data_IF_659502867083
#
_entry.id   IF_659502867083
#
_cell.length_a   1.000
_cell.length_b   1.000
_cell.length_c   1.000
_cell.angle_alpha   90.00
_cell.angle_beta   90.00
_cell.angle_gamma   90.00
#
_symmetry.space_group_name_H-M   'P 1'
#
loop_
_entity.id
_entity.type
_entity.pdbx_description
1 polymer ?
#
# COMPACT_ATOMS: atom_id res chain seq x y z
N UNK A 1 -15.45 19.98 3.93
CA UNK A 1 -14.61 20.78 3.12
C UNK A 1 -13.86 19.98 2.25
N UNK A 2 -13.85 20.17 0.85
CA UNK A 2 -13.10 18.99 -0.25
C UNK A 2 -12.04 19.57 -0.02
N UNK A 3 -10.76 18.22 0.29
CA UNK A 3 -9.46 17.85 0.33
C UNK A 3 -9.36 16.44 -0.80
N UNK A 4 -9.48 16.29 -1.81
CA UNK A 4 -9.46 15.06 -2.03
C UNK A 4 -8.07 14.85 -2.93
N UNK A 5 -7.31 13.84 -2.41
CA UNK A 5 -6.16 13.10 -3.04
C UNK A 5 -5.44 12.82 -1.99
N UNK A 6 -5.78 11.65 -1.29
CA UNK A 6 -5.14 10.44 -0.86
C UNK A 6 -4.70 9.78 -1.79
N UNK A 7 -2.80 9.85 -1.63
CA UNK A 7 -2.47 8.67 -2.53
C UNK A 7 -3.18 7.11 -2.08
N UNK A 8 -3.32 6.68 -2.62
CA UNK A 8 -4.59 5.46 -2.21
C UNK A 8 -3.12 4.35 -1.81
N UNK A 9 -3.57 4.50 -0.94
CA UNK A 9 -3.65 2.93 -0.02
C UNK A 9 -4.66 2.70 0.81
N UNK A 10 -5.49 2.07 0.09
CA UNK A 10 -6.78 2.72 0.62
C UNK A 10 -7.59 1.03 0.53
N UNK A 11 -8.03 0.10 2.11
CA UNK A 11 -9.00 -0.57 2.27
C UNK A 11 -8.44 -2.22 3.15
N UNK A 12 -8.82 -2.24 3.91
CA UNK A 12 -9.65 -3.28 4.84
C UNK A 12 -10.33 -4.53 5.37
N UNK A 13 -9.53 -4.80 6.68
CA UNK A 13 -10.12 -5.29 7.77
C UNK A 13 -11.07 -6.54 7.33
N UNK A 14 -10.91 -7.85 7.94
CA UNK A 14 -11.03 -8.74 9.34
C UNK A 14 -11.28 -10.17 8.89
N UNK A 15 -11.03 -11.69 9.97
CA UNK A 15 -11.15 -11.86 11.61
C UNK A 15 -10.16 -12.39 12.02
N UNK A 16 -10.51 -12.97 13.18
CA UNK A 16 -9.80 -13.87 14.29
C UNK A 16 -9.09 -15.13 13.99
N UNK A 17 -8.31 -15.36 15.03
CA UNK A 17 -7.03 -16.67 15.69
C UNK A 17 -7.83 -17.22 16.29
N UNK A 18 -7.78 -18.46 16.24
CA UNK A 18 -7.72 -19.80 17.78
C UNK A 18 -6.39 -19.49 18.15
N UNK A 19 -6.16 -19.66 19.17
CA UNK A 19 -4.35 -19.37 19.68
C UNK A 19 -3.97 -21.06 20.44
N UNK A 20 -2.60 -21.26 20.14
CA UNK A 20 -2.21 -22.53 20.03
C UNK A 20 -0.70 -21.82 21.30
N UNK A 21 -0.43 -22.40 22.54
CA UNK A 21 0.26 -22.17 23.06
C UNK A 21 1.88 -22.83 23.49
N UNK A 22 3.08 -22.56 24.07
CA UNK A 22 4.29 -23.60 24.12
C UNK A 22 5.13 -22.13 25.06
N UNK A 23 5.36 -22.41 26.35
CA UNK A 23 6.49 -21.63 26.99
C UNK A 23 7.58 -22.89 27.59
N UNK A 24 8.68 -21.84 28.07
CA UNK A 24 9.76 -22.76 28.52
C UNK A 24 11.37 -21.84 28.78
N UNK A 25 11.44 -21.33 29.25
CA UNK A 25 12.67 -20.32 29.84
C UNK A 25 13.52 -21.01 30.63
N UNK A 26 14.73 -20.42 30.61
CA UNK A 26 15.91 -20.68 32.06
C UNK A 26 16.76 -21.54 31.96
N UNK A 27 18.05 -21.88 31.77
CA UNK A 27 19.03 -20.92 32.71
C UNK A 27 20.76 -21.22 32.68
N UNK A 28 21.42 -20.05 33.00
CA UNK A 28 22.77 -19.74 32.58
C UNK A 28 23.89 -21.10 33.22
N UNK A 29 24.83 -21.11 32.49
CA UNK A 29 26.14 -21.23 33.19
C UNK A 29 27.66 -21.29 32.61
N UNK A 30 27.90 -20.23 33.43
CA UNK A 30 29.65 -19.85 32.45
C UNK A 30 30.73 -20.93 33.55
N UNK A 31 32.13 -21.41 32.47
CA UNK A 31 32.63 -20.11 32.40
C UNK A 31 34.21 -21.30 31.48
N UNK A 32 35.40 -21.41 31.41
CA UNK A 32 35.48 -20.16 30.25
C UNK A 32 36.96 -21.31 29.55
N UNK A 33 37.04 -21.34 27.79
CA UNK A 33 38.65 -20.83 27.38
C UNK A 33 38.74 -20.99 26.04
N UNK A 34 39.38 -20.58 25.90
CA UNK A 34 40.17 -20.12 24.16
C UNK A 34 39.60 -20.13 22.83
N UNK A 35 39.75 -18.35 23.17
CA UNK A 35 39.87 -17.74 21.54
C UNK A 35 39.62 -18.40 20.12
N UNK A 36 39.06 -17.91 19.90
CA UNK A 36 38.54 -17.47 18.18
C UNK A 36 37.75 -16.11 18.29
N UNK A 37 38.77 -15.09 18.23
CA UNK A 37 38.52 -13.77 17.72
C UNK A 37 37.72 -13.79 16.54
N UNK A 38 36.67 -14.07 16.17
CA UNK A 38 35.24 -13.41 15.11
C UNK A 38 34.51 -12.30 16.33
N UNK A 39 35.49 -11.02 16.02
CA UNK A 39 34.22 -9.61 16.71
C UNK A 39 32.78 -9.69 15.72
N UNK A 40 32.09 -10.61 16.54
CA UNK A 40 30.46 -10.58 16.30
C UNK A 40 30.51 -9.10 16.95
N UNK A 41 30.49 -8.26 16.35
CA UNK A 41 29.75 -6.70 15.89
C UNK A 41 28.66 -7.20 15.51
N UNK A 42 27.62 -7.26 16.79
CA UNK A 42 26.32 -6.94 16.68
C UNK A 42 26.07 -5.48 15.94
N UNK A 43 25.82 -5.83 14.21
CA UNK A 43 25.59 -4.37 13.45
C UNK A 43 24.60 -4.28 14.16
N UNK A 44 24.27 -3.65 14.88
CA UNK A 44 22.85 -2.71 15.56
C UNK A 44 22.62 -2.35 14.28
N UNK A 45 21.53 -2.41 13.73
CA UNK A 45 20.83 -1.70 12.49
C UNK A 45 20.95 0.10 12.99
N UNK A 46 21.61 0.85 11.94
CA UNK A 46 21.84 2.07 12.83
C UNK A 46 20.51 2.85 11.65
N UNK A 47 19.48 3.28 12.31
CA UNK A 47 18.67 4.56 12.55
C UNK A 47 18.84 5.76 11.88
N UNK A 48 18.63 6.80 11.10
CA UNK A 48 18.74 8.29 11.31
C UNK A 48 17.80 8.81 10.00
N UNK A 49 16.57 8.87 11.26
CA UNK A 49 15.67 9.74 10.46
C UNK A 49 14.78 8.82 9.64
N UNK A 50 14.42 7.25 9.72
CA UNK A 50 14.13 6.36 8.92
C UNK A 50 14.66 6.20 8.13
N UNK A 51 16.14 6.34 7.97
CA UNK A 51 16.96 5.28 6.96
C UNK A 51 17.33 4.44 7.59
N UNK A 52 17.96 3.59 7.12
CA UNK A 52 18.57 2.53 7.40
C UNK A 52 20.10 2.37 6.81
N UNK A 53 21.21 2.87 7.68
CA UNK A 53 22.67 3.19 7.03
C UNK A 53 22.97 1.78 6.59
N UNK A 54 22.91 0.55 7.65
CA UNK A 54 24.35 -0.49 7.93
C UNK A 54 23.34 -2.01 7.70
N UNK A 55 22.06 -1.22 6.91
CA UNK A 55 21.07 -2.96 6.61
C UNK A 55 21.43 -3.26 5.59
N UNK A 56 21.21 -4.86 5.74
CA UNK A 56 21.91 -5.68 4.39
C UNK A 56 20.74 -6.67 4.44
N UNK A 57 20.08 -7.46 3.88
CA UNK A 57 18.93 -8.51 3.32
C UNK A 57 19.77 -9.47 2.92
N UNK A 58 19.82 -10.62 3.80
CA UNK A 58 20.04 -12.18 3.45
C UNK A 58 19.62 -12.74 2.50
N UNK A 59 19.68 -13.14 1.24
CA UNK A 59 19.36 -13.73 0.15
C UNK A 59 18.81 -12.99 -0.58
N UNK A 60 18.58 -13.85 -2.20
CA UNK A 60 17.58 -13.01 -3.29
C UNK A 60 16.17 -12.64 -3.10
N UNK A 61 15.87 -11.42 -3.79
CA UNK A 61 14.83 -10.71 -3.91
C UNK A 61 14.43 -10.58 -5.05
N UNK A 62 12.64 -10.15 -5.29
CA UNK A 62 12.28 -9.58 -6.87
C UNK A 62 12.44 -8.39 -6.89
N UNK A 63 12.95 -7.38 -5.76
CA UNK A 63 13.51 -5.89 -5.81
C UNK A 63 15.45 -6.26 -5.97
N UNK A 64 15.90 -6.97 -6.48
CA UNK A 64 17.01 -7.22 -6.60
C UNK A 64 17.48 -6.51 -8.04
N UNK A 65 16.41 -6.25 -8.84
CA UNK A 65 15.90 -4.88 -10.13
C UNK A 65 14.86 -4.01 -9.78
N UNK A 66 14.79 -2.67 -10.06
CA UNK A 66 13.59 -2.39 -10.58
C UNK A 66 12.45 -2.60 -10.99
N UNK A 67 11.41 -2.89 -10.01
CA UNK A 67 9.98 -3.17 -10.23
C UNK A 67 9.20 -1.75 -10.47
N UNK A 68 8.08 -1.96 -11.84
CA UNK A 68 7.10 -1.03 -12.10
C UNK A 68 5.49 -0.98 -11.65
N UNK A 69 5.44 0.02 -10.55
CA UNK A 69 3.39 -0.46 -10.25
C UNK A 69 3.03 0.92 -10.97
N UNK A 70 1.55 -0.15 -12.10
CA UNK A 70 1.37 1.49 -12.58
C UNK A 70 0.36 1.77 -12.03
N UNK A 71 0.33 2.83 -11.50
CA UNK A 71 -0.59 3.90 -11.04
C UNK A 71 -1.29 5.04 -11.58
N UNK A 72 -1.73 6.29 -10.69
CA UNK A 72 -2.47 6.83 -11.35
C UNK A 72 -2.68 8.21 -10.48
N UNK A 73 -3.12 9.44 -10.51
CA UNK A 73 -2.97 10.67 -10.42
C UNK A 73 -4.31 11.54 -10.51
N UNK A 74 -4.95 12.31 -9.78
CA UNK A 74 -6.46 13.31 -10.46
C UNK A 74 -5.91 14.84 -9.93
N UNK A 75 -5.32 15.43 -11.04
CA UNK A 75 -5.02 16.71 -11.09
C UNK A 75 -6.30 17.48 -11.12
N UNK A 76 -6.54 18.13 -10.07
CA UNK A 76 -7.46 19.17 -10.01
C UNK A 76 -7.30 20.05 -10.99
N UNK A 77 -8.12 20.69 -11.55
CA UNK A 77 -7.86 22.41 -12.11
C UNK A 77 -8.77 23.10 -11.38
N UNK A 78 -8.01 23.84 -10.88
CA UNK A 78 -8.47 25.40 -10.05
C UNK A 78 -9.40 26.04 -10.83
N UNK A 79 -10.39 25.84 -10.18
CA UNK A 79 -12.09 26.19 -10.23
C UNK A 79 -13.06 25.55 -11.05
N UNK A 80 -12.29 24.36 -11.52
CA UNK A 80 -13.79 23.70 -12.31
C UNK A 80 -13.76 22.14 -11.56
N UNK A 81 -15.17 21.55 -11.52
CA UNK A 81 -15.05 19.93 -11.14
C UNK A 81 -14.50 19.06 -12.11
N UNK A 82 -13.60 19.63 -13.07
CA UNK A 82 -12.52 18.52 -14.05
C UNK A 82 -11.74 18.34 -13.46
N UNK A 83 -11.12 16.88 -13.45
CA UNK A 83 -10.19 16.37 -13.09
C UNK A 83 -9.62 16.07 -14.51
N UNK A 84 -8.38 15.98 -14.85
CA UNK A 84 -6.96 15.82 -15.32
C UNK A 84 -6.78 14.57 -14.79
N UNK A 85 -6.61 13.14 -15.65
CA UNK A 85 -6.47 12.28 -15.18
C UNK A 85 -4.99 11.64 -15.71
N UNK A 86 -4.37 11.41 -14.95
CA UNK A 86 -2.95 10.86 -15.27
C UNK A 86 -2.22 9.62 -14.85
N UNK A 87 -1.26 9.16 -15.64
CA UNK A 87 -0.87 8.01 -15.70
C UNK A 87 0.60 7.55 -15.37
N UNK A 88 1.05 6.96 -14.50
CA UNK A 88 2.60 7.02 -14.25
C UNK A 88 3.12 5.66 -13.49
N UNK A 89 4.18 5.34 -13.43
CA UNK A 89 4.70 4.02 -12.50
C UNK A 89 5.49 4.60 -11.74
N UNK A 90 5.13 3.68 -10.17
CA UNK A 90 6.25 3.67 -9.17
C UNK A 90 7.78 2.59 -9.62
N UNK A 91 8.35 3.78 -9.65
CA UNK A 91 10.04 2.96 -10.05
C UNK A 91 10.42 2.26 -8.65
N UNK A 92 10.15 1.09 -7.61
CA UNK A 92 10.84 0.60 -6.79
C UNK A 92 11.85 0.02 -6.98
N UNK A 93 13.24 0.43 -5.83
CA UNK A 93 14.37 -0.04 -6.15
C UNK A 93 14.94 -0.19 -4.71
N UNK A 94 15.35 -1.64 -4.68
CA UNK A 94 16.25 -1.18 -3.49
C UNK A 94 17.15 -1.09 -3.45
N UNK A 95 18.19 -0.60 -2.00
CA UNK A 95 19.49 -0.13 -1.34
C UNK A 95 19.00 -0.41 -0.05
N UNK A 96 19.90 -1.59 0.54
CA UNK A 96 19.79 -2.56 1.71
C UNK A 96 18.56 -3.18 1.61
N UNK A 97 17.99 -3.01 2.89
CA UNK A 97 16.71 -3.11 3.20
C UNK A 97 15.59 -2.03 2.96
N UNK A 98 16.11 -0.81 2.80
CA UNK A 98 14.91 0.44 2.07
C UNK A 98 14.77 -0.18 0.73
N UNK A 99 13.42 -0.03 0.21
CA UNK A 99 12.74 0.37 -0.48
C UNK A 99 12.38 1.47 -0.94
N UNK A 100 12.80 1.97 -2.28
CA UNK A 100 12.68 3.51 -2.51
C UNK A 100 11.94 3.85 -3.30
N UNK A 101 11.02 4.81 -4.14
CA UNK A 101 10.08 5.33 -4.72
C UNK A 101 10.67 6.43 -5.83
N UNK A 102 10.59 6.18 -6.85
CA UNK A 102 10.69 7.24 -8.17
C UNK A 102 9.32 6.97 -9.16
N UNK A 103 9.20 8.38 -9.71
CA UNK A 103 7.96 8.12 -10.73
C UNK A 103 8.39 8.60 -12.04
N UNK A 104 7.71 7.13 -12.96
CA UNK A 104 8.07 7.48 -14.25
C UNK A 104 6.68 7.58 -15.16
N UNK A 105 6.89 9.25 -15.52
CA UNK A 105 5.40 9.26 -16.06
C UNK A 105 4.98 8.90 -17.35
N UNK A 106 3.34 8.46 -17.39
CA UNK A 106 3.37 7.73 -18.67
C UNK A 106 2.07 8.98 -19.62
N UNK A 107 1.48 9.46 -18.74
CA UNK A 107 0.39 10.23 -19.60
C UNK A 107 -0.43 11.55 -18.57
N UNK A 108 -0.28 12.68 -19.37
CA UNK A 108 -0.74 13.72 -18.85
C UNK A 108 -0.47 13.89 -17.36
N UNK A 109 1.09 14.01 -17.15
CA UNK A 109 2.12 13.89 -15.92
C UNK A 109 3.58 14.04 -16.31
N UNK A 110 3.87 14.96 -15.60
CA UNK A 110 5.52 14.86 -15.29
C UNK A 110 6.29 14.36 -13.58
N UNK A 111 7.51 14.19 -13.77
CA UNK A 111 7.77 13.50 -12.96
C UNK A 111 7.81 14.74 -11.47
N UNK A 112 8.35 15.85 -12.02
CA UNK A 112 8.24 17.08 -10.98
C UNK A 112 7.68 17.17 -10.52
N UNK A 113 5.76 17.21 -11.31
CA UNK A 113 4.67 17.23 -10.53
C UNK A 113 4.05 15.97 -9.34
N UNK A 114 4.33 14.93 -9.77
CA UNK A 114 4.48 13.94 -8.73
C UNK A 114 5.26 14.57 -7.71
N UNK A 115 6.60 14.46 -7.78
CA UNK A 115 7.96 15.32 -6.33
C UNK A 115 6.91 16.35 -5.92
N UNK A 116 6.50 16.72 -6.09
CA UNK A 116 5.57 18.06 -5.98
C UNK A 116 4.24 17.44 -5.17
N UNK A 117 3.68 16.76 -5.36
CA UNK A 117 2.39 16.33 -4.60
C UNK A 117 3.05 15.56 -3.66
N UNK A 118 4.06 14.41 -3.67
CA UNK A 118 4.75 13.96 -2.40
C UNK A 118 5.73 14.51 -1.40
N UNK A 119 6.23 15.71 -2.13
CA UNK A 119 6.33 16.77 -1.10
C UNK A 119 5.76 17.94 0.30
N UNK A 120 4.22 17.73 -0.52
CA UNK A 120 3.32 18.68 -0.13
C UNK A 120 2.26 17.92 0.73
N UNK A 121 2.57 16.55 0.83
CA UNK A 121 1.14 15.81 1.03
C UNK A 121 1.39 15.78 2.57
N UNK A 122 0.55 16.43 3.33
CA UNK A 122 0.49 17.02 4.54
C UNK A 122 -0.25 15.59 5.62
N UNK A 123 -0.96 14.53 4.67
CA UNK A 123 -1.29 13.41 5.39
C UNK A 123 -0.18 12.19 5.90
N UNK A 124 1.26 12.54 4.96
CA UNK A 124 2.54 11.68 5.26
C UNK A 124 3.40 12.59 6.00
N UNK A 125 3.50 14.01 6.15
CA UNK A 125 4.63 14.51 7.00
C UNK A 125 4.26 15.05 8.87
N UNK A 126 2.23 14.81 8.30
CA UNK A 126 2.12 14.99 9.81
C UNK A 126 1.35 13.51 10.46
N UNK A 127 1.68 12.26 9.58
CA UNK A 127 0.78 11.16 9.64
C UNK A 127 1.23 10.46 11.25
N UNK A 128 0.42 9.83 11.40
CA UNK A 128 0.54 8.79 12.69
C UNK A 128 0.39 6.97 11.99
N UNK A 129 1.01 6.50 12.68
CA UNK A 129 0.58 4.29 12.48
C UNK A 129 0.52 4.20 13.79
N UNK A 130 -0.39 3.84 13.82
CA UNK A 130 -0.89 3.45 15.22
C UNK A 130 -1.38 1.41 14.82
N UNK A 131 -0.53 1.06 15.88
CA UNK A 131 -0.84 -0.80 15.85
C UNK A 131 -0.56 -1.32 17.16
N UNK A 132 -0.50 -2.41 17.00
CA UNK A 132 -0.26 -3.51 18.76
C UNK A 132 0.96 -3.03 19.23
N UNK A 133 2.22 -2.87 18.10
CA UNK A 133 3.49 -2.68 18.83
C UNK A 133 3.33 -1.30 18.92
N UNK A 134 2.91 -0.17 19.03
CA UNK A 134 2.99 1.07 18.77
C UNK A 134 2.67 2.36 17.84
N UNK A 135 2.94 3.82 18.60
CA UNK A 135 2.78 4.48 17.59
C UNK A 135 4.08 5.08 16.71
N UNK A 136 4.22 5.20 15.50
CA UNK A 136 5.27 5.50 14.48
C UNK A 136 4.73 6.66 13.58
N UNK A 137 6.04 7.28 13.38
CA UNK A 137 5.71 8.69 13.02
C UNK A 137 6.38 8.50 11.30
N UNK A 138 5.96 9.74 10.59
CA UNK A 138 6.40 9.62 8.95
C UNK A 138 7.06 11.44 8.30
N UNK A 139 7.27 11.61 9.85
CA UNK A 139 7.24 13.34 9.85
C UNK A 139 8.90 13.79 8.96
N UNK A 140 9.85 12.51 9.08
CA UNK A 140 11.13 13.24 8.88
C UNK A 140 11.29 12.46 7.11
N UNK A 141 10.20 12.46 6.49
CA UNK A 141 10.09 11.94 5.33
C UNK A 141 10.79 12.52 3.78
N UNK A 142 11.97 12.53 3.47
CA UNK A 142 13.03 13.59 2.55
C UNK A 142 13.13 12.76 1.82
N UNK A 143 13.30 13.46 0.34
CA UNK A 143 14.07 12.58 -0.67
C UNK A 143 15.14 12.10 -0.71
N UNK A 144 15.32 10.88 -0.96
CA UNK A 144 16.97 10.92 -0.96
C UNK A 144 17.44 10.72 -2.22
N UNK A 145 18.74 10.33 -2.48
CA UNK A 145 19.11 9.89 -3.94
C UNK A 145 18.99 9.14 -4.92
N UNK A 146 18.28 7.89 -3.67
CA UNK A 146 17.66 6.69 -4.55
C UNK A 146 15.97 7.09 -4.65
N UNK A 147 15.78 8.19 -4.60
CA UNK A 147 14.21 8.39 -4.35
C UNK A 147 13.74 8.48 -3.12
N UNK A 148 11.81 8.13 -3.09
CA UNK A 148 11.44 8.88 -2.13
C UNK A 148 11.36 7.32 -0.70
N UNK A 149 12.03 7.04 0.32
CA UNK A 149 12.09 6.47 1.16
C UNK A 149 10.07 5.66 1.43
N UNK A 150 10.18 4.11 0.92
CA UNK A 150 9.10 3.86 0.73
C UNK A 150 8.31 2.65 1.80
N UNK A 151 9.32 2.00 1.40
CA UNK A 151 9.02 0.59 2.43
C UNK A 151 10.75 -0.02 2.90
N UNK A 152 10.70 -0.66 4.41
CA UNK A 152 11.54 -1.59 4.22
C UNK A 152 11.12 -3.39 4.01
N UNK A 153 11.95 -3.65 3.51
CA UNK A 153 12.06 -4.81 3.21
C UNK A 153 12.38 -5.77 4.60
N UNK A 154 11.68 -6.43 5.15
CA UNK A 154 11.72 -6.83 6.61
C UNK A 154 12.07 -8.26 6.92
N UNK A 155 11.46 -8.72 5.27
CA UNK A 155 12.20 -10.26 5.13
C UNK A 155 11.89 -10.51 3.61
N UNK A 156 12.51 -11.39 2.76
CA UNK A 156 12.39 -11.99 1.85
C UNK A 156 13.49 -13.20 1.46
N UNK A 157 12.59 -14.02 0.73
CA UNK A 157 12.61 -15.52 0.69
C UNK A 157 12.00 -15.68 -1.11
N UNK A 158 12.71 -15.25 -2.06
CA UNK A 158 12.46 -15.47 -3.50
C UNK A 158 11.15 -14.52 -3.28
N UNK A 159 9.90 -15.32 -4.01
CA UNK A 159 8.69 -14.58 -4.37
C UNK A 159 7.86 -14.28 -3.01
N UNK A 160 8.72 -15.01 -1.71
CA UNK A 160 7.97 -14.42 -0.06
C UNK A 160 8.84 -13.21 -0.07
N UNK A 161 7.98 -12.46 0.20
CA UNK A 161 8.34 -10.85 0.99
C UNK A 161 7.78 -10.00 1.69
N UNK A 162 8.15 -9.60 2.97
CA UNK A 162 7.69 -8.89 3.85
C UNK A 162 7.91 -7.44 4.00
N UNK A 163 7.40 -6.63 4.09
CA UNK A 163 7.12 -4.99 3.76
C UNK A 163 6.85 -4.29 5.52
N UNK A 164 7.81 -3.30 5.63
CA UNK A 164 6.71 -2.32 6.84
C UNK A 164 7.09 -0.79 6.10
N UNK A 165 5.90 0.03 6.52
CA UNK A 165 6.02 1.12 6.32
C UNK A 165 7.17 2.09 6.33
N UNK A 166 7.48 2.76 5.42
CA UNK A 166 8.98 4.13 6.68
C UNK A 166 8.56 4.34 7.69
N UNK A 167 9.11 4.83 8.37
CA UNK A 167 8.77 5.22 9.59
C UNK A 167 10.34 6.03 10.02
N UNK A 168 9.98 6.98 10.88
CA UNK A 168 11.12 8.15 11.63
C UNK A 168 12.09 7.25 12.84
N UNK A 169 11.55 6.07 12.97
CA UNK A 169 12.27 5.20 14.30
C UNK A 169 12.92 3.91 13.28
N UNK A 170 12.61 3.67 12.55
CA UNK A 170 13.29 2.47 11.33
C UNK A 170 12.35 1.12 11.98
N UNK A 171 11.25 1.07 12.27
CA UNK A 171 10.45 0.63 12.89
C UNK A 171 9.67 -0.60 11.79
N UNK A 172 10.44 -1.88 11.73
CA UNK A 172 9.81 -3.33 10.89
C UNK A 172 8.39 -3.32 11.04
N UNK A 173 8.15 -2.72 12.16
CA UNK A 173 6.73 -3.31 12.32
C UNK A 173 5.18 -2.81 12.31
N UNK A 174 6.14 -1.07 11.65
CA UNK A 174 4.51 -0.19 11.42
C UNK A 174 4.20 -0.86 9.87
N UNK A 175 2.82 -0.81 9.46
CA UNK A 175 2.24 -1.62 8.21
C UNK A 175 2.90 -2.48 7.71
N UNK A 176 3.00 -3.48 8.65
CA UNK A 176 3.51 -4.53 8.37
C UNK A 176 2.70 -5.74 7.07
N UNK A 177 3.22 -6.04 6.07
CA UNK A 177 2.51 -6.29 4.85
C UNK A 177 3.57 -7.71 4.53
N UNK A 178 2.68 -9.03 4.37
CA UNK A 178 3.49 -10.54 4.07
C UNK A 178 2.78 -10.45 2.47
N UNK A 179 3.57 -10.38 1.43
CA UNK A 179 3.53 -10.91 0.55
C UNK A 179 3.86 -12.19 -0.20
N UNK A 180 2.91 -12.96 -1.19
CA UNK A 180 2.95 -14.09 -1.44
C UNK A 180 2.60 -14.11 -3.51
N UNK A 181 3.93 -13.74 -3.89
CA UNK A 181 4.03 -13.32 -5.44
C UNK A 181 3.98 -14.63 -6.54
N UNK A 182 3.56 -14.59 -7.76
CA UNK A 182 3.95 -15.50 -8.65
C UNK A 182 4.47 -14.62 -9.66
N UNK A 183 5.36 -15.32 -10.17
CA UNK A 183 6.25 -14.64 -11.53
C UNK A 183 5.38 -15.47 -12.81
N UNK A 184 5.13 -14.49 -13.21
CA UNK A 184 4.36 -14.64 -15.00
C UNK A 184 4.89 -13.96 -16.11
N UNK A 185 5.27 -15.12 -17.04
CA UNK A 185 6.11 -14.73 -18.67
C UNK A 185 4.98 -14.18 -19.10
N UNK A 186 5.55 -12.72 -19.58
CA UNK A 186 4.51 -11.82 -20.53
C UNK A 186 5.23 -11.79 -21.86
N UNK A 187 6.20 -12.65 -22.30
CA UNK A 187 6.88 -12.59 -23.59
C UNK A 187 6.19 -13.16 -24.63
N UNK A 188 5.58 -12.16 -25.85
CA UNK A 188 5.01 -12.84 -27.05
C UNK A 188 3.98 -12.48 -26.50
N UNK A 189 3.19 -12.28 -25.20
CA UNK A 189 1.46 -11.61 -25.15
C UNK A 189 1.41 -10.39 -25.92
N UNK A 190 0.09 -10.02 -26.28
CA UNK A 190 -0.44 -8.67 -26.41
C UNK A 190 -0.57 -7.66 -25.14
N UNK A 191 -0.77 -6.48 -25.69
CA UNK A 191 -1.08 -5.51 -24.68
C UNK A 191 -2.49 -5.82 -24.03
N UNK A 192 -3.26 -6.31 -24.99
CA UNK A 192 -5.02 -7.12 -24.36
C UNK A 192 -5.04 -8.06 -23.45
N UNK A 193 -4.06 -8.46 -23.59
CA UNK A 193 -4.02 -10.01 -22.47
C UNK A 193 -3.99 -9.67 -21.06
N UNK A 194 -3.67 -8.35 -20.67
CA UNK A 194 -3.50 -7.47 -19.30
C UNK A 194 -4.48 -6.15 -18.96
N UNK A 195 -5.49 -6.69 -19.71
CA UNK A 195 -7.00 -6.18 -19.49
C UNK A 195 -7.55 -6.95 -18.93
N UNK A 196 -9.06 -6.68 -18.64
CA UNK A 196 -10.36 -7.51 -18.70
C UNK A 196 -10.88 -7.61 -19.70
N UNK A 197 -11.21 -8.59 -19.83
CA UNK A 197 -12.11 -9.29 -21.40
C UNK A 197 -13.32 -8.49 -21.43
N UNK A 198 -13.65 -8.03 -20.39
CA UNK A 198 -15.24 -6.95 -20.76
C UNK A 198 -14.65 -5.62 -20.78
N UNK A 199 -13.34 -4.91 -20.43
CA UNK A 199 -13.06 -3.76 -20.37
C UNK A 199 -13.78 -2.42 -21.44
N UNK A 200 -13.86 -2.99 -22.70
CA UNK A 200 -14.28 -1.84 -24.04
C UNK A 200 -16.39 -2.20 -23.60
N UNK A 201 -16.34 -3.74 -23.26
CA UNK A 201 -18.23 -3.66 -23.40
C UNK A 201 -19.09 -3.40 -21.95
N UNK A 202 -18.31 -3.74 -20.61
CA UNK A 202 -19.19 -3.22 -19.90
C UNK A 202 -18.09 -2.47 -18.80
N UNK A 203 -18.75 -2.63 -17.57
CA UNK A 203 -17.92 -2.53 -16.01
C UNK A 203 -17.32 -3.45 -16.12
N UNK A 204 -15.50 -3.66 -15.99
CA UNK A 204 -15.10 -4.97 -14.98
C UNK A 204 -15.53 -5.06 -13.23
N UNK A 205 -15.55 -5.96 -12.69
CA UNK A 205 -15.44 -5.97 -11.51
C UNK A 205 -13.67 -6.02 -10.80
N UNK A 206 -13.80 -5.36 -9.68
CA UNK A 206 -12.37 -5.05 -8.88
C UNK A 206 -12.03 -6.47 -9.35
N UNK A 207 -12.35 -7.71 -9.16
CA UNK A 207 -11.39 -9.03 -9.37
C UNK A 207 -10.84 -9.50 -10.68
N UNK A 208 -11.63 -8.73 -12.10
CA UNK A 208 -11.15 -9.04 -13.05
C UNK A 208 -10.01 -8.13 -13.06
N UNK A 209 -9.56 -7.00 -12.62
CA UNK A 209 -8.44 -6.14 -12.79
C UNK A 209 -7.10 -6.80 -12.18
N UNK A 210 -6.87 -7.84 -12.63
CA UNK A 210 -5.47 -8.91 -12.35
C UNK A 210 -4.01 -7.88 -12.65
N UNK A 211 -3.88 -7.46 -13.30
CA UNK A 211 -2.43 -7.10 -14.08
C UNK A 211 -2.37 -5.47 -13.94
N UNK A 212 -3.54 -4.62 -13.58
CA UNK A 212 -3.40 -3.67 -13.72
C UNK A 212 -4.59 -3.32 -12.74
N UNK A 213 -4.23 -1.68 -11.65
CA UNK A 213 -5.21 -1.33 -11.22
C UNK A 213 -6.44 -0.65 -11.66
N UNK A 214 -7.32 -0.66 -11.51
CA UNK A 214 -9.32 -0.43 -11.56
C UNK A 214 -9.02 0.38 -11.84
N UNK A 215 -8.23 1.82 -11.05
CA UNK A 215 -8.79 2.96 -12.12
C UNK A 215 -7.76 3.44 -13.24
N UNK A 216 -6.66 2.78 -13.20
CA UNK A 216 -5.73 2.81 -14.62
C UNK A 216 -6.98 2.42 -15.82
N UNK A 217 -7.10 1.43 -15.72
CA UNK A 217 -8.31 1.09 -16.48
C UNK A 217 -9.68 1.73 -16.77
N UNK A 218 -9.94 2.56 -15.89
CA UNK A 218 -11.14 3.13 -15.94
C UNK A 218 -10.50 4.64 -16.65
N UNK A 219 -9.61 5.07 -16.22
CA UNK A 219 -9.08 6.40 -16.85
C UNK A 219 -8.50 5.99 -18.45
N UNK A 220 -8.07 4.99 -18.72
CA UNK A 220 -8.18 4.70 -20.17
C UNK A 220 -9.20 4.48 -20.71
N UNK A 221 -10.10 3.65 -20.38
CA UNK A 221 -11.72 3.75 -20.95
C UNK A 221 -12.49 5.13 -20.88
N UNK A 222 -11.77 6.12 -20.40
CA UNK A 222 -12.61 7.39 -20.72
C UNK A 222 -12.40 7.87 -22.31
N UNK A 223 -11.28 7.11 -23.01
CA UNK A 223 -11.26 7.27 -24.37
C UNK A 223 -11.31 5.97 -24.76
N UNK A 224 -12.36 5.62 -25.27
CA UNK A 224 -13.14 4.54 -25.93
C UNK A 224 -12.26 4.41 -27.10
N UNK A 225 -12.35 4.87 -27.96
CA UNK A 225 -11.28 5.12 -29.55
C UNK A 225 -9.83 4.79 -29.09
N UNK A 226 -9.18 5.26 -28.06
CA UNK A 226 -8.02 5.36 -28.11
C UNK A 226 -7.91 3.41 -27.47
N UNK A 227 -8.82 3.46 -26.19
CA UNK A 227 -8.92 2.20 -25.92
C UNK A 227 -9.04 0.98 -26.53
N UNK A 228 -9.69 1.22 -27.73
CA UNK A 228 -10.19 0.46 -28.62
C UNK A 228 -8.65 0.18 -29.30
N UNK A 229 -7.98 1.19 -29.84
CA UNK A 229 -6.68 0.91 -30.71
C UNK A 229 -6.09 0.40 -29.83
N UNK A 230 -5.69 0.68 -28.60
CA UNK A 230 -4.42 -0.12 -27.80
C UNK A 230 -4.95 -1.36 -27.67
N UNK A 231 -5.97 -2.00 -27.25
CA UNK A 231 -6.41 -3.08 -27.25
C UNK A 231 -6.23 -3.97 -28.56
N UNK A 232 -6.45 -3.67 -30.06
CA UNK A 232 -5.90 -3.81 -31.20
C UNK A 232 -4.61 -3.87 -31.64
N UNK A 233 -3.62 -3.68 -30.68
CA UNK A 233 -2.48 -3.66 -31.29
C UNK A 233 -1.70 -5.08 -31.18
N UNK A 234 -1.46 -5.50 -32.53
CA UNK A 234 -0.56 -6.47 -32.38
C UNK A 234 0.94 -6.85 -32.29
N UNK A 235 1.46 -5.75 -31.82
CA UNK A 235 2.66 -5.51 -30.75
C UNK A 235 2.46 -6.69 -29.33
N UNK A 236 3.61 -7.38 -29.59
CA UNK A 236 3.65 -8.35 -28.21
C UNK A 236 5.11 -7.81 -27.40
N UNK A 237 5.12 -8.38 -26.12
CA UNK A 237 6.32 -7.95 -25.00
C UNK A 237 7.31 -8.35 -25.56
N UNK A 238 8.46 -7.65 -25.25
CA UNK A 238 9.64 -8.58 -26.04
C UNK A 238 9.89 -9.59 -24.83
N UNK A 239 10.93 -10.26 -24.98
CA UNK A 239 11.41 -11.82 -24.37
C UNK A 239 11.74 -11.19 -23.53
N UNK A 240 11.66 -12.14 -22.53
CA UNK A 240 11.95 -11.17 -21.03
C UNK A 240 11.27 -10.22 -20.11
N UNK A 241 10.26 -10.41 -20.88
CA UNK A 241 9.17 -9.50 -20.12
C UNK A 241 8.27 -10.44 -18.64
N UNK A 242 8.17 -9.27 -17.76
CA UNK A 242 7.44 -10.66 -16.33
C UNK A 242 6.57 -9.83 -15.79
N UNK A 243 6.08 -10.00 -15.01
CA UNK A 243 5.06 -9.65 -13.91
C UNK A 243 5.41 -10.33 -12.67
N UNK A 244 5.42 -9.94 -11.35
CA UNK A 244 5.13 -10.02 -10.25
C UNK A 244 3.62 -10.09 -10.15
N UNK A 245 2.55 -10.98 -9.40
CA UNK A 245 1.42 -11.00 -9.43
C UNK A 245 1.68 -11.41 -7.94
N UNK A 246 0.53 -10.65 -6.63
CA UNK A 246 0.65 -10.89 -5.58
C UNK A 246 -1.03 -12.19 -5.72
N UNK A 247 -0.43 -13.09 -4.35
CA UNK A 247 -1.37 -14.22 -4.54
C UNK A 247 -2.02 -13.97 -3.42
N UNK A 248 -1.32 -13.24 -2.09
CA UNK A 248 -1.90 -13.13 -0.91
C UNK A 248 -0.95 -11.70 -0.92
N UNK A 249 -1.18 -11.03 -0.10
CA UNK A 249 -1.07 -9.80 0.81
C UNK A 249 -1.94 -10.04 2.30
N UNK A 250 -0.78 -10.38 2.97
CA UNK A 250 -1.12 -10.41 4.45
C UNK A 250 -0.42 -8.86 5.71
N UNK A 251 -1.59 -8.34 6.24
CA UNK A 251 -1.80 -7.74 7.13
C UNK A 251 -1.59 -8.57 8.27
N UNK A 252 -0.46 -7.98 9.04
CA UNK A 252 -0.20 -9.11 10.50
C UNK A 252 -1.10 -8.77 11.52
N UNK A 253 -1.17 -7.33 11.45
CA UNK A 253 -1.68 -6.95 12.26
C UNK A 253 -3.00 -5.50 12.14
N UNK A 254 -3.67 -5.24 12.95
CA UNK A 254 -4.06 -3.81 12.92
C UNK A 254 -3.69 -2.59 12.31
N UNK A 255 -3.78 -1.62 11.29
CA UNK A 255 -2.88 -0.42 11.76
C UNK A 255 -3.86 0.62 11.54
N UNK A 256 -4.00 1.76 11.89
CA UNK A 256 -4.87 3.25 12.21
C UNK A 256 -3.85 3.98 11.67
N UNK A 257 -4.18 4.85 10.66
CA UNK A 257 -4.16 5.63 9.53
C UNK A 257 -3.82 7.16 10.56
N UNK A 258 -3.60 8.02 11.10
CA UNK A 258 -4.73 9.45 11.19
C UNK A 258 -2.88 10.48 11.12
N UNK A 259 -3.47 11.87 11.09
CA UNK A 259 -2.47 13.11 10.90
C UNK A 259 -2.97 14.00 11.91
N UNK A 260 -1.74 15.25 11.80
CA UNK A 260 -2.40 16.12 12.59
C UNK A 260 -3.76 17.05 11.76
N UNK A 261 -3.65 16.63 10.47
CA UNK A 261 -4.75 17.76 9.71
C UNK A 261 -6.10 16.89 10.20
N UNK A 262 -6.25 16.47 10.60
CA UNK A 262 -7.75 15.04 10.62
C UNK A 262 -8.12 15.25 11.94
N UNK A 263 -7.81 15.77 12.15
CA UNK A 263 -8.53 16.80 14.15
C UNK A 263 -9.60 17.21 13.79
N UNK A 264 -11.06 16.29 14.76
CA UNK A 264 -12.05 16.80 14.58
C UNK A 264 -12.45 17.47 15.30
N UNK A 265 -13.88 18.59 15.13
CA UNK A 265 -14.74 18.54 16.81
C UNK A 265 -14.99 18.05 17.78
N UNK A 266 -14.77 16.98 17.88
CA UNK A 266 -15.27 15.94 18.62
C UNK A 266 -14.70 16.11 19.97
N UNK A 267 -15.66 15.75 21.13
CA UNK A 267 -15.36 15.88 22.32
C UNK A 267 -14.86 14.63 22.96
N UNK A 268 -15.09 13.34 22.30
CA UNK A 268 -14.91 12.55 22.95
C UNK A 268 -15.21 11.30 21.67
N UNK A 269 -14.94 10.11 22.07
CA UNK A 269 -15.00 9.20 20.99
C UNK A 269 -16.50 8.54 20.67
N UNK A 270 -17.21 8.87 21.82
CA UNK A 270 -18.29 8.29 21.71
C UNK A 270 -19.25 9.22 20.95
N UNK A 271 -18.74 10.80 21.89
CA UNK A 271 -19.75 12.29 20.61
C UNK A 271 -19.38 12.17 18.80
N UNK A 272 -17.90 11.49 18.80
CA UNK A 272 -17.27 11.44 17.53
C UNK A 272 -18.15 10.25 16.52
N UNK A 273 -18.61 8.96 17.41
CA UNK A 273 -19.46 7.82 16.88
C UNK A 273 -20.83 8.04 16.93
N UNK A 274 -21.32 9.39 17.73
CA UNK A 274 -22.75 9.45 17.42
C UNK A 274 -23.33 10.28 16.20
N UNK A 275 -22.00 11.80 16.47
CA UNK A 275 -22.35 12.52 14.68
C UNK A 275 -22.09 11.77 13.64
N UNK A 276 -20.74 11.11 13.48
CA UNK A 276 -20.57 10.34 12.05
C UNK A 276 -21.18 9.33 11.54
N UNK A 277 -21.67 8.42 12.59
CA UNK A 277 -22.43 6.73 11.99
C UNK A 277 -23.36 6.80 13.53
N UNK A 278 -24.17 7.16 13.81
CA UNK A 278 -25.12 6.88 14.93
C UNK A 278 -26.27 6.73 14.07
N UNK A 279 -26.31 7.05 12.90
CA UNK A 279 -27.67 7.16 12.03
C UNK A 279 -27.65 5.78 11.09
N UNK A 280 -26.05 5.32 11.07
CA UNK A 280 -25.58 3.71 10.36
C UNK A 280 -25.34 2.63 10.46
N UNK A 281 -25.47 1.91 9.95
CA UNK A 281 -25.71 0.11 10.94
C UNK A 281 -24.33 0.12 10.90
N UNK A 282 -23.29 0.95 11.33
CA UNK A 282 -22.28 0.34 11.84
C UNK A 282 -22.04 0.08 13.25
N UNK A 283 -21.67 -1.67 13.89
CA UNK A 283 -21.48 -1.60 15.36
C UNK A 283 -20.15 -1.04 15.37
N UNK A 284 -19.67 0.10 16.09
CA UNK A 284 -18.61 0.16 17.22
C UNK A 284 -18.23 -0.04 18.49
N UNK A 285 -16.62 -0.16 18.47
CA UNK A 285 -16.23 -0.67 19.78
C UNK A 285 -15.10 0.43 20.20
N UNK A 286 -15.01 0.79 21.69
CA UNK A 286 -13.81 1.72 22.26
C UNK A 286 -13.11 0.93 22.91
N UNK A 287 -11.38 0.57 22.20
CA UNK A 287 -10.74 -0.06 23.16
C UNK A 287 -9.39 0.43 23.01
N UNK A 288 -8.20 -0.47 23.35
CA UNK A 288 -7.21 0.36 23.97
C UNK A 288 -6.23 -0.24 22.45
N UNK A 289 -5.26 0.39 21.93
CA UNK A 289 -4.41 0.34 21.15
C UNK A 289 -3.09 1.17 21.18
N UNK A 290 -1.95 0.38 21.78
CA UNK A 290 -0.42 1.05 22.09
C UNK A 290 -0.77 2.19 23.00
N UNK A 291 -1.79 1.83 24.21
CA UNK A 291 -2.13 2.94 25.14
C UNK A 291 -3.08 4.16 24.87
N UNK A 292 -3.27 4.02 23.42
CA UNK A 292 -4.61 5.21 23.10
C UNK A 292 -5.64 4.36 22.68
N UNK A 293 -6.82 5.28 23.10
CA UNK A 293 -8.33 4.89 23.11
C UNK A 293 -8.64 5.01 21.69
N UNK A 294 -9.07 4.09 21.35
CA UNK A 294 -9.18 3.90 19.65
C UNK A 294 -10.63 3.65 19.56
N UNK A 295 -11.74 4.51 18.93
CA UNK A 295 -12.84 4.09 18.34
C UNK A 295 -13.14 2.86 16.94
N UNK A 296 -13.42 1.95 16.39
CA UNK A 296 -13.08 1.28 15.61
C UNK A 296 -14.31 0.41 15.67
N UNK A 297 -14.74 -0.22 13.90
CA UNK A 297 -16.15 -0.74 13.82
C UNK A 297 -15.32 -2.53 13.70
N UNK A 298 -16.78 -3.38 14.44
CA UNK A 298 -17.05 -4.41 15.00
C UNK A 298 -17.84 -5.32 14.17
N UNK A 299 -17.93 -7.09 13.97
CA UNK A 299 -18.55 -7.43 13.89
C UNK A 299 -19.41 -7.98 14.93
N UNK A 300 -20.25 -8.65 14.81
CA UNK A 300 -21.61 -9.18 16.01
C UNK A 300 -20.74 -10.00 17.21
N UNK A 301 -19.69 -10.81 16.88
CA UNK A 301 -19.04 -10.97 17.83
C UNK A 301 -18.39 -9.94 18.14
N UNK A 302 -18.22 -8.87 18.16
CA UNK A 302 -17.13 -7.77 18.86
C UNK A 302 -15.67 -8.03 18.09
N UNK A 303 -15.29 -8.66 16.95
CA UNK A 303 -13.88 -9.17 16.41
C UNK A 303 -13.68 -7.61 15.39
N UNK A 304 -12.51 -6.79 15.09
CA UNK A 304 -12.60 -6.07 14.50
C UNK A 304 -13.46 -6.17 13.08
N UNK A 305 -13.79 -5.06 12.30
CA UNK A 305 -14.64 -5.69 10.99
C UNK A 305 -14.36 -3.96 10.38
N UNK A 306 -14.29 -4.38 8.70
CA UNK A 306 -14.07 -3.51 7.95
C UNK A 306 -14.95 -3.23 7.03
N UNK A 307 -15.80 -2.08 7.12
CA UNK A 307 -16.49 -1.60 5.87
C UNK A 307 -16.31 -0.49 5.40
N UNK A 308 -16.42 -0.34 4.22
CA UNK A 308 -16.09 1.51 3.48
C UNK A 308 -16.95 2.04 4.04
N UNK A 309 -16.56 3.10 4.29
CA UNK A 309 -16.75 4.51 5.30
C UNK A 309 -17.50 3.73 6.56
N UNK A 310 -17.18 2.90 7.15
CA UNK A 310 -16.71 2.84 8.43
C UNK A 310 -15.08 2.96 9.13
N UNK A 311 -14.86 4.29 8.98
CA UNK A 311 -13.96 4.88 9.52
C UNK A 311 -13.27 4.76 10.92
N UNK A 312 -12.18 4.77 11.48
CA UNK A 312 -11.86 4.62 13.11
C UNK A 312 -11.93 6.14 13.15
N UNK A 313 -11.64 6.33 14.56
CA UNK A 313 -11.14 7.94 15.35
C UNK A 313 -10.30 7.51 16.71
N UNK A 314 -9.28 7.92 16.90
CA UNK A 314 -8.51 7.58 17.76
C UNK A 314 -8.35 8.68 18.68
N UNK A 315 -8.07 8.83 20.07
CA UNK A 315 -8.00 9.72 21.27
C UNK A 315 -6.73 9.89 21.35
N UNK A 316 -6.21 11.29 21.24
CA UNK A 316 -4.48 11.03 21.11
C UNK A 316 -4.80 13.02 21.92
N UNK A 317 -3.53 13.12 23.11
CA UNK A 317 -3.57 14.65 23.72
C UNK A 317 -4.73 15.39 23.88
N UNK A 318 -5.98 15.16 24.47
CA UNK A 318 -7.26 15.47 24.68
C UNK A 318 -7.80 15.79 23.35
N UNK A 319 -7.42 15.44 22.19
CA UNK A 319 -8.00 15.60 20.54
C UNK A 319 -8.32 14.64 20.25
N UNK A 320 -9.66 14.07 19.32
CA UNK A 320 -9.80 13.36 18.53
C UNK A 320 -10.01 13.56 17.09
N UNK A 321 -9.29 12.57 16.49
CA UNK A 321 -8.42 12.32 14.85
C UNK A 321 -9.69 11.35 14.28
N UNK A 322 -9.80 11.58 13.22
CA UNK A 322 -10.49 11.12 12.00
C UNK A 322 -9.35 10.28 11.67
N UNK A 323 -9.88 8.57 11.43
CA UNK A 323 -8.45 7.99 11.42
C UNK A 323 -8.76 6.98 9.99
N UNK A 324 -8.24 6.53 9.38
CA UNK A 324 -8.36 5.04 8.57
C UNK A 324 -7.54 3.95 9.23
N UNK A 325 -8.01 2.67 8.78
CA UNK A 325 -7.28 1.44 8.92
C UNK A 325 -7.75 0.49 8.31
N UNK A 326 -6.35 -0.56 8.28
CA UNK A 326 -6.39 -2.02 7.79
C UNK A 326 -6.62 -2.89 8.69
N UNK A 327 -7.39 -4.29 8.47
CA UNK A 327 -6.70 -4.76 9.55
C UNK A 327 -6.02 -6.26 9.35
N UNK A 328 -5.46 -7.03 10.09
CA UNK A 328 -5.05 -8.03 10.02
C UNK A 328 -6.34 -9.28 9.08
N UNK A 329 -5.54 -9.57 8.02
CA UNK A 329 -6.32 -10.60 7.24
C UNK A 329 -5.56 -10.25 5.66
N UNK A 330 -5.71 -11.36 4.90
CA UNK A 330 -5.12 -11.41 3.09
C UNK A 330 -6.46 -10.21 2.79
N UNK A 331 -5.88 -9.10 2.17
CA UNK A 331 -6.62 -7.92 1.81
C UNK A 331 -7.09 -8.81 0.61
N UNK A 332 -6.33 -9.38 -0.04
CA UNK A 332 -7.03 -10.11 -1.94
C UNK A 332 -7.96 -10.88 -1.57
N UNK A 333 -8.37 -11.33 -0.05
CA UNK A 333 -9.55 -12.08 -0.36
C UNK A 333 -10.43 -11.90 -0.31
N UNK A 334 -11.67 -12.84 -0.51
CA UNK A 334 -12.91 -12.30 -1.15
C UNK A 334 -13.57 -12.45 0.63
N UNK A 335 -12.90 -12.73 1.82
CA UNK A 335 -13.12 -12.69 2.83
C UNK A 335 -12.72 -11.65 3.86
N UNK A 336 -12.04 -10.50 3.12
CA UNK A 336 -11.51 -9.59 3.85
C UNK A 336 -12.63 -8.75 4.04
N UNK A 337 -13.27 -8.08 4.63
CA UNK A 337 -13.83 -6.67 4.97
C UNK A 337 -15.87 -7.77 5.32
N UNK A 338 -16.64 -6.50 5.73
CA UNK A 338 -17.79 -7.27 5.66
C UNK A 338 -18.23 -7.74 4.01
N UNK A 339 -19.20 -8.93 4.09
CA UNK A 339 -19.94 -9.09 3.23
C UNK A 339 -21.14 -8.32 3.39
N UNK A 340 -21.75 -7.55 1.80
CA UNK A 340 -22.47 -7.74 1.77
C UNK A 340 -23.79 -7.66 0.99
N UNK A 341 -24.96 -8.25 1.56
CA UNK A 341 -26.01 -8.75 0.87
C UNK A 341 -25.45 -9.88 -0.23
N UNK A 342 -24.50 -10.75 0.04
CA UNK A 342 -24.09 -11.76 -0.20
C UNK A 342 -23.05 -11.03 -1.37
N UNK A 343 -22.98 -10.26 -1.71
CA UNK A 343 -21.56 -9.57 -2.58
C UNK A 343 -20.29 -8.87 -1.88
N UNK A 344 -19.05 -8.95 -2.61
CA UNK A 344 -17.86 -8.21 -1.70
C UNK A 344 -17.72 -6.86 -2.08
N UNK A 345 -17.72 -6.20 -1.38
CA UNK A 345 -16.97 -5.25 -1.34
C UNK A 345 -16.26 -4.34 -0.75
N UNK A 346 -15.54 -4.82 -0.11
CA UNK A 346 -14.27 -4.09 0.49
C UNK A 346 -12.82 -4.53 0.62
N UNK A 347 -12.41 -5.81 -0.17
CA UNK A 347 -11.19 -6.24 -0.49
C UNK A 347 -10.64 -5.51 -1.93
N UNK A 348 -9.21 -6.04 -2.07
CA UNK A 348 -8.57 -5.14 -3.38
C UNK A 348 -7.94 -5.77 -4.43
N UNK A 349 -7.95 -5.47 -5.51
CA UNK A 349 -8.11 -5.88 -6.52
C UNK A 349 -6.19 -5.94 -6.70
N UNK A 350 -5.72 -7.41 -7.35
CA UNK A 350 -4.37 -8.11 -7.48
C UNK A 350 -3.45 -7.10 -7.80
N UNK A 351 -4.14 -6.04 -9.24
CA UNK A 351 -3.46 -5.37 -10.37
C UNK A 351 -3.27 -4.00 -9.65
N UNK A 352 -3.79 -3.72 -8.13
CA UNK A 352 -3.33 -2.62 -7.43
C UNK A 352 -1.53 -3.23 -6.93
N UNK A 353 -1.50 -3.93 -6.53
CA UNK A 353 0.07 -4.23 -6.15
C UNK A 353 0.88 -5.31 -7.15
N UNK A 354 0.33 -4.80 -8.60
CA UNK A 354 1.15 -6.11 -9.54
C UNK A 354 2.60 -5.11 -9.73
N UNK A 355 3.68 -5.64 -10.11
CA UNK A 355 5.06 -5.65 -10.26
C UNK A 355 5.71 -6.01 -11.53
N UNK A 356 5.95 -4.95 -12.19
CA UNK A 356 6.33 -5.69 -13.70
C UNK A 356 7.82 -5.28 -13.44
N UNK A 357 8.15 -5.84 -14.42
CA UNK A 357 9.99 -5.93 -14.86
C UNK A 357 10.35 -4.14 -15.59
N UNK A 358 11.11 -4.07 -15.69
CA UNK A 358 11.59 -2.66 -16.73
C UNK A 358 11.17 -2.91 -18.15
N UNK A 359 11.00 -4.43 -18.67
CA UNK A 359 11.59 -4.78 -20.28
C UNK A 359 9.42 -4.67 -20.32
N UNK A 360 8.78 -5.21 -19.27
CA UNK A 360 7.08 -5.46 -19.25
C UNK A 360 6.60 -3.53 -19.39
N UNK A 361 7.31 -3.07 -18.30
CA UNK A 361 6.63 -1.26 -18.08
C UNK A 361 6.73 -0.81 -19.54
N UNK A 362 8.30 -1.05 -19.74
CA UNK A 362 8.63 -0.21 -21.00
C UNK A 362 7.49 -0.08 -22.01
N UNK A 363 7.67 -1.50 -22.21
CA UNK A 363 6.11 -1.74 -23.64
C UNK A 363 4.93 -1.41 -23.14
N UNK A 364 4.25 -1.76 -21.87
CA UNK A 364 3.09 -0.95 -21.76
C UNK A 364 3.08 0.54 -21.64
N UNK A 365 4.13 1.19 -21.38
CA UNK A 365 4.30 2.64 -21.12
C UNK A 365 4.23 3.16 -22.73
N UNK A 366 5.42 2.65 -23.68
CA UNK A 366 4.84 2.93 -24.94
C UNK A 366 3.44 3.11 -25.64
N UNK A 367 3.47 1.29 -25.57
CA UNK A 367 2.04 0.94 -25.80
C UNK A 367 0.24 2.15 -25.91
N UNK A 368 0.86 2.69 -24.36
CA UNK A 368 -0.27 3.56 -24.13
C UNK A 368 -0.42 5.25 -24.28
N UNK A 369 1.29 5.38 -24.32
CA UNK A 369 1.37 6.41 -25.53
C UNK A 369 1.48 6.48 -26.67
N UNK A 370 1.71 5.69 -27.73
CA UNK A 370 1.31 5.78 -28.99
C UNK A 370 -0.25 5.93 -29.41
N UNK A 371 -0.74 5.54 -28.04
CA UNK A 371 -2.58 5.69 -28.61
C UNK A 371 -3.03 6.77 -27.81
N UNK A 372 -2.84 7.53 -26.45
CA UNK A 372 -3.06 8.34 -25.84
C UNK A 372 -2.24 9.54 -25.91
N UNK A 373 -1.76 10.29 -27.14
CA UNK A 373 -1.02 11.17 -26.99
C UNK A 373 -1.28 12.51 -25.80
N UNK A 374 -0.26 12.64 -24.95
CA UNK A 374 -0.70 14.15 -24.23
C UNK A 374 -1.24 14.93 -24.52
N UNK A 375 -1.61 15.16 -23.84
CA UNK A 375 -3.09 16.87 -24.21
C UNK A 375 -1.60 17.96 -23.70
N UNK A 376 -0.37 17.85 -24.52
CA UNK A 376 0.20 19.49 -23.70
C UNK A 376 -0.58 20.72 -23.98
#
# INVERSE_FOLDING_TARGET
MKKLTTLAFSISITVLSGCGGGSGGSTSSTTPSASNSSSGGSTTLTCNRGILLNSQITGTTIFDEPLYNLDYEYKSSVNTPNYVTQLYADVIQRNGQMLYVNYAPIYNVSAEELDKSTAENEEIYEGYILNSQGLYTQKTLQKQSSGWPYYYLSSSQGLQVSTALFNDECSLNAGKQNFNFEKIDLSGKTIADIFPTNILTGYPKTQDYIYLHNQVGMILKGNKDALAALLSSTATFPAGSYVYIPKSIVNDDYQFYFSESTVTDATSLNDWIQKHYGQLNYTYKIGKVSNLDVAYSVDSSGNPLYEAGADPAISKDGKIYDGEWDVKGDILSPEYGMIFNGELVNYDSKGSYTLFNKSSFDFIAQQIKNNYPSIN
#
